data_IF_872899355815
#
_entry.id   IF_872899355815
#
_cell.length_a   1.000
_cell.length_b   1.000
_cell.length_c   1.000
_cell.angle_alpha   90.00
_cell.angle_beta   90.00
_cell.angle_gamma   90.00
#
_symmetry.space_group_name_H-M   'P 1'
#
loop_
_entity.id
_entity.type
_entity.pdbx_description
1 polymer ?
#
# COMPACT_ATOMS: atom_id res chain seq x y z
N UNK A 1 42.56 64.16 -39.44
CA UNK A 1 42.47 65.48 -38.05
C UNK A 1 41.71 65.00 -37.29
N UNK A 2 42.47 65.16 -35.73
CA UNK A 2 42.06 64.48 -34.82
C UNK A 2 40.89 65.56 -34.23
N UNK A 3 40.05 64.47 -33.08
CA UNK A 3 39.38 65.15 -32.04
C UNK A 3 37.89 64.15 -31.98
N UNK A 4 37.99 63.36 -30.38
CA UNK A 4 38.24 63.32 -28.76
C UNK A 4 36.68 63.82 -28.07
N UNK A 5 36.24 62.87 -27.86
CA UNK A 5 35.05 62.48 -26.66
C UNK A 5 34.70 64.07 -26.04
N UNK A 6 33.83 64.05 -25.42
CA UNK A 6 33.83 63.44 -23.29
C UNK A 6 32.49 62.79 -23.33
N UNK A 7 32.42 62.10 -22.10
CA UNK A 7 31.78 61.39 -21.04
C UNK A 7 31.12 62.33 -20.05
N UNK A 8 29.70 61.39 -19.85
CA UNK A 8 29.82 61.12 -18.24
C UNK A 8 28.27 59.95 -18.37
N UNK A 9 28.82 58.58 -17.88
CA UNK A 9 28.49 58.23 -16.46
C UNK A 9 27.30 58.45 -15.73
N UNK A 10 26.44 57.43 -15.47
CA UNK A 10 26.26 56.91 -13.97
C UNK A 10 24.74 55.91 -14.05
N UNK A 11 25.37 54.39 -13.54
CA UNK A 11 24.47 53.75 -12.18
C UNK A 11 23.31 53.64 -12.71
N UNK A 12 22.20 52.06 -12.67
CA UNK A 12 21.18 52.26 -12.41
C UNK A 12 20.96 52.07 -10.73
N UNK A 13 19.60 52.36 -10.48
CA UNK A 13 18.88 52.23 -9.25
C UNK A 13 18.68 51.07 -8.32
N UNK A 14 19.07 50.64 -6.89
CA UNK A 14 18.84 49.73 -6.21
C UNK A 14 17.43 50.56 -5.63
N UNK A 15 16.22 49.62 -5.74
CA UNK A 15 15.33 50.03 -4.42
C UNK A 15 15.18 48.87 -3.69
N UNK A 16 15.21 48.82 -2.45
CA UNK A 16 15.14 48.07 -1.10
C UNK A 16 13.65 47.55 -0.90
N UNK A 17 13.30 46.41 -1.16
CA UNK A 17 11.97 46.38 -0.04
C UNK A 17 12.57 44.87 0.60
N UNK A 18 12.08 44.76 1.79
CA UNK A 18 12.07 43.71 2.93
C UNK A 18 11.34 42.27 2.66
N UNK A 19 11.77 41.48 2.48
CA UNK A 19 11.63 39.94 2.29
C UNK A 19 11.04 39.97 3.63
N UNK A 20 9.14 39.31 3.62
CA UNK A 20 8.57 38.75 4.88
C UNK A 20 9.43 37.41 5.65
N UNK A 21 9.39 37.74 6.72
CA UNK A 21 9.75 36.57 7.47
C UNK A 21 9.48 35.13 7.02
N UNK A 22 10.15 34.21 6.88
CA UNK A 22 10.59 33.09 6.52
C UNK A 22 9.70 32.09 7.52
N UNK A 23 8.19 31.80 7.59
CA UNK A 23 8.01 31.26 8.92
C UNK A 23 8.35 29.77 8.05
N UNK A 24 9.18 29.35 9.29
CA UNK A 24 9.77 28.02 8.91
C UNK A 24 8.75 26.68 9.72
N UNK A 25 7.58 26.37 9.06
CA UNK A 25 6.39 25.11 9.37
C UNK A 25 7.54 24.32 9.57
N UNK A 26 8.17 23.68 10.43
CA UNK A 26 8.78 22.48 10.76
C UNK A 26 7.42 21.42 10.91
N UNK A 27 7.06 21.13 9.68
CA UNK A 27 7.06 19.80 9.29
C UNK A 27 7.52 18.55 9.78
N UNK A 28 7.05 18.43 10.90
CA UNK A 28 7.08 16.89 11.54
C UNK A 28 6.84 15.72 10.56
N UNK A 29 7.60 15.39 10.05
CA UNK A 29 7.93 14.49 8.68
C UNK A 29 7.16 13.06 9.46
N UNK A 30 6.36 12.57 9.69
CA UNK A 30 5.62 11.72 9.72
C UNK A 30 6.83 10.32 8.57
N UNK A 31 7.66 9.57 8.94
CA UNK A 31 8.25 8.63 8.72
C UNK A 31 7.04 8.13 7.89
N UNK A 32 6.65 8.35 6.59
CA UNK A 32 5.45 8.13 5.71
C UNK A 32 6.59 7.03 4.89
N UNK A 33 6.04 5.75 4.78
CA UNK A 33 6.57 4.19 3.85
C UNK A 33 6.63 4.34 3.04
N UNK A 34 7.61 4.99 2.48
CA UNK A 34 7.81 4.39 0.47
C UNK A 34 6.76 3.34 0.54
N UNK A 35 6.46 3.88 -0.85
CA UNK A 35 6.40 2.24 -1.79
C UNK A 35 7.29 1.16 -1.87
N UNK A 36 7.01 -0.06 -1.21
CA UNK A 36 8.19 -1.00 -0.68
C UNK A 36 8.03 -2.00 -2.58
N UNK A 37 8.93 -1.57 -3.26
CA UNK A 37 9.42 -1.97 -5.15
C UNK A 37 9.45 -3.82 -3.94
N UNK A 38 8.22 -4.71 -5.01
CA UNK A 38 8.65 -5.77 -5.02
C UNK A 38 10.09 -6.04 -5.15
N UNK A 39 11.24 -5.91 -5.32
CA UNK A 39 12.78 -5.71 -5.66
C UNK A 39 13.02 -6.74 -4.83
N UNK A 40 12.59 -6.68 -3.51
CA UNK A 40 13.43 -7.14 -2.39
C UNK A 40 12.65 -8.53 -2.25
N UNK A 41 12.31 -9.12 -2.44
CA UNK A 41 11.29 -10.18 -2.59
C UNK A 41 11.63 -11.63 -3.82
N UNK A 42 12.19 -10.44 -4.73
CA UNK A 42 12.91 -11.23 -6.26
C UNK A 42 14.55 -11.58 -5.60
N UNK A 43 15.42 -10.58 -5.23
CA UNK A 43 16.63 -10.85 -4.56
C UNK A 43 16.31 -11.66 -3.94
N UNK A 44 15.30 -11.69 -2.66
CA UNK A 44 15.86 -13.05 -1.83
C UNK A 44 15.31 -14.13 -2.61
N UNK A 45 14.18 -14.53 -3.49
CA UNK A 45 14.35 -15.53 -4.12
C UNK A 45 15.36 -16.23 -4.55
N UNK A 46 15.86 -15.47 -5.61
CA UNK A 46 17.21 -15.75 -6.21
C UNK A 46 18.14 -16.22 -5.14
N UNK A 47 18.50 -15.74 -3.88
CA UNK A 47 19.45 -16.23 -3.34
C UNK A 47 19.30 -17.24 -2.47
N UNK A 48 18.01 -17.75 -2.08
CA UNK A 48 17.59 -18.80 -1.44
C UNK A 48 16.14 -19.64 -1.45
N UNK A 49 15.68 -19.44 -2.82
CA UNK A 49 14.59 -20.17 -3.72
C UNK A 49 13.47 -19.63 -2.56
N UNK A 50 12.69 -20.56 -3.03
CA UNK A 50 10.92 -19.79 -2.89
C UNK A 50 11.35 -19.67 -1.12
N UNK A 51 10.16 -18.60 -0.43
CA UNK A 51 10.00 -17.93 0.26
C UNK A 51 8.80 -18.63 0.98
N UNK A 52 8.72 -19.76 2.36
CA UNK A 52 8.14 -20.60 2.54
C UNK A 52 7.66 -19.57 3.53
N UNK A 53 6.13 -19.92 3.65
CA UNK A 53 4.79 -19.04 4.29
C UNK A 53 3.94 -20.38 4.40
N UNK A 54 3.42 -20.22 5.87
CA UNK A 54 2.61 -21.27 6.72
C UNK A 54 1.31 -20.45 6.34
N UNK A 55 0.47 -21.05 6.12
CA UNK A 55 -1.20 -20.36 6.21
C UNK A 55 -2.07 -20.93 7.04
N UNK A 56 -1.93 -20.68 8.26
CA UNK A 56 -2.61 -21.14 9.51
C UNK A 56 -4.25 -21.29 9.56
N UNK A 57 -4.82 -22.48 9.72
CA UNK A 57 -5.78 -22.60 9.64
C UNK A 57 -6.74 -21.96 10.64
N UNK A 58 -6.12 -21.93 11.92
CA UNK A 58 -7.03 -21.11 13.22
C UNK A 58 -7.15 -19.50 12.71
N UNK A 59 -6.44 -19.03 11.59
CA UNK A 59 -6.36 -17.87 11.90
C UNK A 59 -6.71 -17.19 9.99
N UNK A 60 -7.27 -18.32 9.60
CA UNK A 60 -7.24 -17.81 7.66
C UNK A 60 -5.99 -16.77 7.55
N UNK A 61 -4.89 -16.96 8.02
CA UNK A 61 -4.06 -15.63 7.31
C UNK A 61 -2.45 -16.33 7.53
N UNK A 62 -1.21 -15.79 6.51
CA UNK A 62 -0.26 -15.91 6.72
C UNK A 62 0.39 -15.72 7.89
N UNK A 63 1.29 -16.52 8.55
CA UNK A 63 2.22 -17.05 9.39
C UNK A 63 3.42 -16.55 9.08
N UNK A 64 4.04 -16.58 10.05
CA UNK A 64 5.65 -16.58 9.93
C UNK A 64 6.22 -15.17 9.59
N UNK A 65 7.83 -15.35 9.73
CA UNK A 65 8.86 -14.20 9.07
C UNK A 65 8.37 -13.32 7.86
N UNK A 66 7.96 -14.49 6.91
CA UNK A 66 7.85 -13.77 5.69
C UNK A 66 5.98 -13.63 4.76
N UNK A 67 5.08 -13.91 5.97
CA UNK A 67 3.88 -13.36 5.94
C UNK A 67 3.86 -11.90 5.51
N UNK A 68 4.28 -11.11 5.90
CA UNK A 68 4.53 -9.39 5.51
C UNK A 68 4.77 -9.29 4.00
N UNK A 69 6.13 -10.03 3.45
CA UNK A 69 6.08 -9.74 2.32
C UNK A 69 5.34 -10.83 0.93
N UNK A 70 4.80 -12.11 1.83
CA UNK A 70 3.56 -11.92 0.79
C UNK A 70 2.46 -10.86 0.97
N UNK A 71 1.91 -10.46 1.73
CA UNK A 71 0.67 -9.39 1.55
C UNK A 71 1.26 -8.51 1.08
N UNK A 72 2.51 -8.04 0.89
CA UNK A 72 2.80 -6.90 -0.30
C UNK A 72 2.93 -7.21 -1.61
N UNK A 73 3.62 -8.75 -1.67
CA UNK A 73 3.84 -8.82 -3.07
C UNK A 73 2.36 -9.27 -3.47
N UNK A 74 1.07 -9.98 -2.78
CA UNK A 74 -0.32 -10.03 -3.28
C UNK A 74 -0.45 -8.58 -3.74
N UNK A 75 -0.08 -7.37 -2.96
CA UNK A 75 -0.59 -6.32 -3.71
C UNK A 75 0.48 -5.50 -4.77
N UNK A 76 1.08 -5.93 -4.71
CA UNK A 76 1.79 -5.50 -6.07
C UNK A 76 1.35 -6.28 -7.39
N UNK A 77 1.39 -7.89 -7.24
CA UNK A 77 0.86 -8.41 -8.85
C UNK A 77 -0.60 -7.90 -8.94
N UNK A 78 -1.80 -7.87 -7.89
CA UNK A 78 -2.97 -7.26 -8.16
C UNK A 78 -3.15 -5.91 -8.31
N UNK A 79 -2.33 -5.12 -8.46
CA UNK A 79 -2.57 -4.13 -9.12
C UNK A 79 -1.34 -3.50 -10.11
N UNK A 80 -0.67 -4.76 -10.71
CA UNK A 80 0.45 -4.71 -12.09
C UNK A 80 -0.47 -5.54 -13.26
N UNK A 81 -1.31 -6.46 -12.65
CA UNK A 81 -1.84 -7.44 -13.55
C UNK A 81 -3.17 -7.15 -13.90
N UNK A 82 -3.59 -6.18 -13.31
CA UNK A 82 -5.43 -5.44 -13.61
C UNK A 82 -5.15 -4.31 -14.82
N UNK A 83 -5.92 -4.54 -15.75
CA UNK A 83 -6.47 -3.64 -16.98
C UNK A 83 -6.72 -2.73 -16.87
N UNK A 84 -7.94 -2.85 -15.62
CA UNK A 84 -8.50 -1.78 -14.89
C UNK A 84 -9.27 -1.79 -13.73
N UNK A 85 -9.05 -1.02 -13.37
CA UNK A 85 -9.53 -0.69 -11.88
C UNK A 85 -10.88 -0.51 -11.72
N UNK A 86 -11.86 -0.45 -12.32
CA UNK A 86 -13.31 0.01 -11.98
C UNK A 86 -14.16 -1.26 -11.62
N UNK A 87 -13.07 -2.50 -11.48
CA UNK A 87 -13.54 -4.09 -11.03
C UNK A 87 -14.24 -3.52 -9.36
N UNK A 88 -15.36 -3.43 -9.17
CA UNK A 88 -15.63 -3.23 -7.98
C UNK A 88 -15.56 -4.23 -6.81
N UNK A 89 -15.21 -5.53 -7.11
CA UNK A 89 -14.80 -6.90 -6.58
C UNK A 89 -13.54 -7.54 -7.07
N UNK A 90 -12.72 -8.17 -6.45
CA UNK A 90 -11.83 -9.35 -6.97
C UNK A 90 -12.54 -10.46 -7.88
N UNK A 91 -13.61 -11.21 -7.08
CA UNK A 91 -14.32 -12.07 -7.67
C UNK A 91 -14.62 -11.50 -9.13
N UNK A 92 -14.84 -10.45 -9.59
CA UNK A 92 -15.38 -9.91 -10.56
C UNK A 92 -14.23 -9.81 -11.47
N UNK A 93 -12.83 -10.14 -11.54
CA UNK A 93 -11.35 -10.49 -12.16
C UNK A 93 -11.48 -11.61 -12.93
N UNK A 94 -11.47 -11.75 -14.36
CA UNK A 94 -11.17 -12.81 -15.18
C UNK A 94 -10.53 -14.14 -14.65
N UNK A 95 -10.76 -15.21 -14.71
CA UNK A 95 -9.91 -16.19 -14.31
C UNK A 95 -8.76 -16.34 -14.74
N UNK A 96 -8.26 -16.06 -15.97
CA UNK A 96 -7.11 -15.85 -16.40
C UNK A 96 -5.81 -14.77 -15.58
N UNK A 97 -6.53 -13.86 -15.32
CA UNK A 97 -5.69 -12.95 -14.77
C UNK A 97 -5.88 -13.40 -13.28
N UNK A 98 -6.61 -13.84 -12.63
CA UNK A 98 -6.27 -14.26 -11.68
C UNK A 98 -5.68 -15.39 -10.91
N UNK A 99 -6.04 -16.05 -11.87
CA UNK A 99 -4.65 -17.33 -12.06
C UNK A 99 -2.61 -16.84 -12.63
N UNK A 100 -3.03 -15.65 -13.57
CA UNK A 100 -1.55 -15.04 -13.52
C UNK A 100 -1.01 -14.79 -12.16
N UNK A 101 -1.58 -14.29 -11.44
CA UNK A 101 -1.57 -13.42 -10.14
C UNK A 101 -1.21 -14.38 -9.48
N UNK A 102 -2.44 -15.28 -9.14
CA UNK A 102 -1.57 -16.84 -8.14
C UNK A 102 -0.15 -17.38 -8.68
N UNK A 103 -0.13 -17.56 -10.13
CA UNK A 103 1.17 -18.12 -10.66
C UNK A 103 2.35 -17.52 -10.29
N UNK A 104 2.14 -15.91 -10.13
CA UNK A 104 3.79 -15.49 -9.63
C UNK A 104 4.10 -14.89 -8.69
N UNK A 105 3.01 -15.30 -7.30
CA UNK A 105 2.96 -15.41 -6.32
C UNK A 105 3.71 -16.93 -5.70
N UNK A 106 3.08 -18.04 -6.66
CA UNK A 106 3.42 -19.68 -5.92
C UNK A 106 4.85 -19.60 -6.91
N UNK A 107 5.43 -18.58 -7.82
CA UNK A 107 6.79 -18.94 -7.96
C UNK A 107 7.46 -18.24 -7.22
N UNK A 108 7.14 -17.40 -6.35
CA UNK A 108 8.43 -16.39 -5.85
C UNK A 108 7.92 -16.94 -4.08
N UNK A 109 7.05 -17.65 -3.94
CA UNK A 109 6.74 -18.12 -1.98
C UNK A 109 6.04 -20.08 -2.11
N UNK A 110 6.63 -20.68 -1.24
CA UNK A 110 6.09 -21.57 -1.17
C UNK A 110 5.08 -21.41 0.36
N UNK A 111 3.77 -22.39 -0.18
CA UNK A 111 2.72 -21.76 0.53
C UNK A 111 2.61 -23.05 1.20
N UNK A 112 2.48 -23.32 2.36
CA UNK A 112 2.12 -24.75 3.00
C UNK A 112 0.28 -24.41 3.70
N UNK A 113 0.12 -25.80 3.69
CA UNK A 113 -1.46 -25.65 4.12
C UNK A 113 -2.44 -26.23 3.30
N UNK A 114 -3.72 -26.69 3.67
CA UNK A 114 -4.26 -26.66 2.86
C UNK A 114 -5.01 -26.12 1.40
N UNK A 115 -4.85 -26.53 0.68
CA UNK A 115 -4.95 -25.98 -0.68
C UNK A 115 -6.17 -25.22 -1.04
N UNK A 116 -7.50 -25.45 -0.47
CA UNK A 116 -8.76 -24.34 -0.70
C UNK A 116 -8.40 -23.47 0.31
N UNK A 117 -8.01 -23.51 1.46
CA UNK A 117 -7.41 -22.86 2.64
C UNK A 117 -6.34 -21.14 1.94
N UNK A 118 -5.28 -21.77 1.25
CA UNK A 118 -4.50 -21.39 0.58
C UNK A 118 -4.85 -20.13 -0.38
N UNK A 119 -5.92 -20.98 -1.13
CA UNK A 119 -6.63 -20.31 -1.94
C UNK A 119 -7.23 -19.15 -2.07
N UNK A 120 -8.24 -19.41 -0.95
CA UNK A 120 -9.25 -18.57 -0.45
C UNK A 120 -8.69 -16.95 -0.09
N UNK A 121 -7.42 -17.96 1.24
CA UNK A 121 -6.81 -16.49 1.73
C UNK A 121 -6.36 -15.62 0.67
N UNK A 122 -5.73 -16.13 -0.24
CA UNK A 122 -4.65 -15.25 -1.28
C UNK A 122 -5.78 -14.58 -2.07
N UNK A 123 -7.00 -15.23 -2.35
CA UNK A 123 -8.21 -14.04 -3.23
C UNK A 123 -9.13 -13.10 -2.13
N UNK A 124 -9.22 -13.59 -0.98
CA UNK A 124 -9.83 -12.63 0.25
C UNK A 124 -8.14 -11.56 0.12
N UNK A 125 -7.08 -11.75 0.15
CA UNK A 125 -6.19 -10.73 0.42
C UNK A 125 -5.93 -10.34 -0.76
N UNK A 126 -6.12 -10.58 -1.90
CA UNK A 126 -5.85 -9.40 -3.16
C UNK A 126 -7.20 -8.66 -3.28
N UNK A 127 -8.68 -9.19 -2.70
CA UNK A 127 -9.67 -8.68 -3.00
C UNK A 127 -9.97 -6.99 -1.98
N UNK A 128 -8.91 -7.54 -0.58
CA UNK A 128 -8.95 -6.06 0.15
C UNK A 128 -7.92 -5.53 -0.19
N UNK A 129 -6.82 -5.94 -0.90
CA UNK A 129 -5.76 -4.59 -1.76
C UNK A 129 -5.74 -4.18 -2.12
N UNK A 130 -6.58 -4.44 -3.50
CA UNK A 130 -7.57 -3.87 -4.36
C UNK A 130 -8.24 -3.29 -3.97
N UNK A 131 -9.59 -3.16 -3.09
CA UNK A 131 -10.06 -2.25 -2.28
C UNK A 131 -9.27 -1.03 -1.68
N UNK A 132 -8.47 -1.35 -1.05
CA UNK A 132 -7.73 -0.44 0.11
C UNK A 132 -6.84 0.51 -0.73
N UNK A 133 -6.46 0.27 -2.35
CA UNK A 133 -5.55 0.97 -3.08
C UNK A 133 -6.51 1.80 -3.58
N UNK A 134 -7.60 1.47 -3.99
CA UNK A 134 -8.83 2.08 -4.79
C UNK A 134 -9.22 3.19 -3.34
N UNK A 135 -9.23 2.99 -2.34
CA UNK A 135 -9.59 4.32 -1.32
C UNK A 135 -9.06 4.78 -0.96
N UNK A 136 -7.04 4.38 -1.13
CA UNK A 136 -6.10 5.49 -0.86
C UNK A 136 -6.21 6.74 -2.03
N UNK A 137 -6.63 6.22 -3.58
CA UNK A 137 -6.74 6.93 -4.97
C UNK A 137 -7.90 7.85 -4.25
N UNK A 138 -8.77 6.92 -3.93
CA UNK A 138 -9.90 8.26 -3.62
C UNK A 138 -9.57 9.28 -2.76
N UNK A 139 -8.62 8.91 -2.00
CA UNK A 139 -8.33 10.49 -0.72
C UNK A 139 -7.44 11.27 -1.24
N UNK A 140 -6.67 10.75 -1.91
CA UNK A 140 -5.85 11.68 -3.16
C UNK A 140 -6.35 12.18 -4.17
N UNK A 141 -7.55 12.09 -4.61
CA UNK A 141 -8.30 12.57 -5.36
C UNK A 141 -9.70 13.28 -4.55
N UNK A 142 -9.81 13.40 -3.77
CA UNK A 142 -10.39 14.00 -2.80
C UNK A 142 -9.44 15.11 -2.45
N UNK A 143 -8.25 15.22 -2.02
CA UNK A 143 -7.25 16.33 -1.49
C UNK A 143 -6.80 17.22 -2.51
N UNK A 144 -7.27 16.56 -3.96
CA UNK A 144 -6.73 17.53 -5.16
C UNK A 144 -7.89 18.21 -5.21
N UNK A 145 -9.11 17.64 -5.23
CA UNK A 145 -10.25 18.07 -5.53
C UNK A 145 -9.98 19.58 -4.68
N UNK A 146 -10.16 18.97 -2.81
CA UNK A 146 -10.07 20.69 -2.13
C UNK A 146 -8.73 21.47 -2.28
N UNK A 147 -7.94 21.09 -2.86
CA UNK A 147 -6.71 22.33 -2.82
C UNK A 147 -6.76 22.85 -4.01
N UNK A 148 -7.21 22.58 -4.90
CA UNK A 148 -7.19 23.34 -6.27
C UNK A 148 -8.66 22.91 -6.76
N UNK A 149 -8.87 22.09 -7.62
CA UNK A 149 -10.27 21.81 -8.25
C UNK A 149 -10.17 20.66 -8.98
N UNK A 150 -11.83 19.70 -9.52
CA UNK A 150 -12.23 18.77 -9.96
C UNK A 150 -11.19 18.38 -11.16
N UNK A 151 -11.45 19.45 -12.13
CA UNK A 151 -10.42 19.52 -13.40
C UNK A 151 -8.79 19.10 -13.43
N UNK A 152 -7.91 20.13 -11.95
CA UNK A 152 -6.89 20.25 -11.92
C UNK A 152 -6.70 18.22 -11.46
N UNK A 153 -7.60 17.60 -10.36
CA UNK A 153 -7.35 16.39 -9.68
C UNK A 153 -7.48 15.28 -10.94
N UNK A 154 -8.62 15.96 -12.33
CA UNK A 154 -8.35 14.30 -12.98
C UNK A 154 -7.26 14.36 -13.49
N UNK A 155 -6.59 15.64 -14.47
CA UNK A 155 -5.36 15.37 -15.11
C UNK A 155 -4.15 15.09 -14.23
N UNK A 156 -4.12 15.36 -12.70
CA UNK A 156 -3.20 14.60 -12.32
C UNK A 156 -3.36 13.52 -11.28
N UNK A 157 -2.81 12.06 -11.86
CA UNK A 157 -3.19 11.22 -11.65
C UNK A 157 -1.52 10.64 -10.30
N UNK A 158 -1.81 10.20 -9.11
CA UNK A 158 -0.37 10.10 -8.23
C UNK A 158 0.25 9.15 -9.39
N UNK A 159 1.26 9.13 -8.56
CA UNK A 159 2.16 8.39 -8.93
C UNK A 159 1.81 6.40 -9.53
N UNK A 160 1.54 6.07 -8.61
CA UNK A 160 1.33 4.75 -8.45
C UNK A 160 -0.30 3.98 -9.57
N UNK A 161 -0.44 5.09 -10.07
CA UNK A 161 -1.75 4.79 -11.18
C UNK A 161 -1.46 5.75 -12.17
N UNK A 162 -1.83 5.00 -13.42
CA UNK A 162 -1.74 5.64 -14.74
C UNK A 162 -2.72 6.35 -15.07
N UNK A 163 -2.86 7.35 -15.72
CA UNK A 163 -3.64 8.20 -16.57
C UNK A 163 -5.28 7.66 -16.50
N UNK A 164 -4.80 6.69 -17.39
CA UNK A 164 -6.30 5.92 -17.55
C UNK A 164 -7.18 5.13 -16.69
N UNK A 165 -6.62 4.20 -15.99
CA UNK A 165 -6.97 3.84 -14.55
C UNK A 165 -7.31 5.05 -13.34
N UNK A 166 -6.62 5.90 -13.56
CA UNK A 166 -7.11 7.24 -12.83
C UNK A 166 -8.17 7.54 -13.47
N UNK A 167 -8.86 7.79 -14.45
CA UNK A 167 -9.91 8.44 -15.23
C UNK A 167 -11.17 7.81 -14.88
N UNK A 168 -11.02 6.30 -15.54
CA UNK A 168 -12.10 5.19 -15.13
C UNK A 168 -12.25 5.01 -13.81
N UNK A 169 -11.24 5.07 -12.65
CA UNK A 169 -11.79 5.26 -11.33
C UNK A 169 -12.63 6.12 -10.84
N UNK A 170 -12.62 7.80 -11.43
CA UNK A 170 -13.20 8.43 -11.09
C UNK A 170 -14.48 8.51 -11.74
N UNK A 171 -14.40 8.81 -12.90
CA UNK A 171 -15.94 8.19 -13.74
C UNK A 171 -16.88 6.91 -13.41
N UNK A 172 -15.98 6.18 -13.10
CA UNK A 172 -16.75 4.77 -13.45
C UNK A 172 -17.48 4.46 -11.99
N UNK A 173 -16.50 4.91 -10.68
CA UNK A 173 -17.05 4.53 -9.50
C UNK A 173 -16.96 5.68 -8.39
N UNK A 174 -16.26 6.39 -8.83
CA UNK A 174 -16.27 7.64 -7.83
C UNK A 174 -17.58 8.68 -8.17
N UNK A 175 -17.50 9.00 -8.96
CA UNK A 175 -19.21 9.80 -10.09
C UNK A 175 -20.52 9.12 -9.50
N UNK A 176 -20.06 7.80 -9.30
CA UNK A 176 -21.31 6.89 -9.50
C UNK A 176 -22.58 7.19 -8.14
N UNK A 177 -23.69 7.38 -7.82
CA UNK A 177 -24.31 8.13 -6.96
C UNK A 177 -24.31 6.67 -5.95
N UNK A 178 -24.45 5.61 -6.33
CA UNK A 178 -25.04 4.19 -5.50
C UNK A 178 -23.50 4.14 -4.61
N UNK A 179 -22.42 4.51 -5.32
CA UNK A 179 -21.09 4.15 -4.47
C UNK A 179 -20.95 5.49 -3.47
N UNK A 180 -21.51 6.53 -3.92
CA UNK A 180 -21.64 7.98 -3.19
C UNK A 180 -22.23 7.82 -1.68
N UNK A 181 -23.07 7.01 -1.84
CA UNK A 181 -24.57 7.04 -0.99
C UNK A 181 -23.81 5.94 0.44
N UNK A 182 -23.03 4.84 -0.66
CA UNK A 182 -22.39 4.24 0.38
C UNK A 182 -21.17 4.39 1.23
N UNK A 183 -20.35 5.22 0.76
CA UNK A 183 -19.63 5.91 1.13
C UNK A 183 -19.62 6.70 2.60
N UNK A 184 -21.04 7.62 1.87
CA UNK A 184 -21.12 8.51 2.84
C UNK A 184 -21.21 7.96 4.55
N UNK A 185 -22.38 6.90 3.90
CA UNK A 185 -22.95 5.65 5.27
C UNK A 185 -21.58 5.31 5.93
N UNK A 186 -21.05 4.74 5.35
CA UNK A 186 -19.21 4.16 5.82
C UNK A 186 -18.68 5.25 6.66
N UNK A 187 -18.53 6.52 5.76
CA UNK A 187 -18.00 7.79 7.02
C UNK A 187 -19.06 7.94 7.99
N UNK A 188 -20.24 8.16 8.08
CA UNK A 188 -20.97 8.18 9.09
C UNK A 188 -20.90 7.41 10.41
N UNK A 189 -20.74 5.72 9.73
CA UNK A 189 -20.47 4.67 11.11
C UNK A 189 -19.17 4.83 11.53
N UNK A 190 -17.99 5.24 10.27
CA UNK A 190 -16.49 5.19 10.92
C UNK A 190 -16.67 6.80 12.06
N UNK A 191 -17.16 7.16 12.16
CA UNK A 191 -17.21 8.01 12.68
C UNK A 191 -17.79 7.86 14.84
N UNK A 192 -18.55 6.58 14.46
CA UNK A 192 -19.09 6.07 15.73
C UNK A 192 -18.54 5.50 15.93
N UNK A 193 -17.70 4.75 15.37
CA UNK A 193 -16.52 3.78 16.44
C UNK A 193 -15.41 4.28 17.00
N UNK A 194 -15.81 3.83 18.78
CA UNK A 194 -14.52 4.45 19.34
C UNK A 194 -13.70 3.09 19.89
N UNK A 195 -12.07 3.12 19.45
CA UNK A 195 -11.04 2.46 19.47
C UNK A 195 -10.06 2.56 18.95
N UNK A 196 -8.51 2.80 19.80
CA UNK A 196 -7.55 2.85 19.21
C UNK A 196 -6.74 1.25 19.10
N UNK A 197 -6.60 0.82 17.38
CA UNK A 197 -5.95 -1.01 17.89
C UNK A 197 -4.82 -0.60 18.09
N UNK A 198 -4.15 -1.37 19.08
CA UNK A 198 -3.06 -1.99 20.22
C UNK A 198 -2.20 -2.78 19.28
N UNK A 199 -2.24 -3.76 18.03
CA UNK A 199 -1.38 -4.44 17.51
C UNK A 199 -0.88 -3.31 16.83
N UNK A 200 0.78 -3.02 16.81
CA UNK A 200 2.05 -2.34 16.15
C UNK A 200 2.16 -3.24 14.47
N UNK A 201 3.48 -2.94 14.40
CA UNK A 201 3.39 -3.46 12.41
C UNK A 201 3.17 -5.01 12.23
N UNK A 202 3.40 -5.69 13.05
CA UNK A 202 3.16 -7.10 13.04
C UNK A 202 1.81 -7.38 12.80
N UNK A 203 1.56 -8.20 12.37
CA UNK A 203 0.35 -8.88 12.08
C UNK A 203 -0.30 -9.65 13.60
N UNK A 204 -1.47 -9.56 14.10
CA UNK A 204 -1.91 -10.32 15.23
C UNK A 204 -1.59 -11.68 15.31
N UNK A 205 -1.90 -12.40 14.18
CA UNK A 205 -1.62 -14.30 14.15
C UNK A 205 -0.34 -14.71 14.09
N UNK A 206 0.39 -12.86 13.08
CA UNK A 206 2.08 -13.71 13.27
C UNK A 206 2.36 -13.71 15.19
N UNK A 207 2.43 -12.40 15.70
CA UNK A 207 2.46 -12.35 17.29
C UNK A 207 1.81 -13.97 17.70
N UNK A 208 0.97 -14.17 17.88
CA UNK A 208 -0.03 -15.31 18.58
C UNK A 208 0.64 -16.54 18.09
N UNK A 209 0.91 -16.64 16.87
CA UNK A 209 1.92 -18.18 16.03
C UNK A 209 3.11 -17.96 17.04
N UNK A 210 4.15 -17.01 16.76
CA UNK A 210 5.23 -16.95 17.21
C UNK A 210 4.94 -17.27 19.04
N UNK A 211 4.05 -16.45 19.67
CA UNK A 211 3.95 -17.01 21.18
C UNK A 211 3.72 -18.65 21.01
N UNK A 212 2.78 -19.33 20.84
CA UNK A 212 2.20 -20.35 20.71
C UNK A 212 3.36 -21.39 20.37
N UNK A 213 4.37 -20.90 19.61
CA UNK A 213 5.59 -21.67 19.14
C UNK A 213 6.41 -22.26 20.08
N UNK A 214 6.81 -20.64 20.97
CA UNK A 214 7.44 -21.06 22.10
C UNK A 214 7.41 -22.09 23.26
N UNK A 215 5.56 -21.90 23.92
CA UNK A 215 5.15 -22.47 24.37
C UNK A 215 5.55 -24.13 24.18
N UNK A 216 4.86 -24.53 23.47
CA UNK A 216 5.43 -25.94 22.59
C UNK A 216 6.42 -26.12 22.86
N UNK A 217 7.60 -25.45 22.61
CA UNK A 217 9.15 -25.95 22.36
C UNK A 217 9.44 -25.91 23.80
N UNK A 218 9.18 -25.09 24.36
CA UNK A 218 9.22 -25.02 25.59
C UNK A 218 8.78 -26.72 26.58
N UNK A 219 7.54 -26.99 26.52
CA UNK A 219 7.08 -28.24 26.62
C UNK A 219 7.85 -29.00 26.24
N UNK A 220 7.90 -29.01 24.66
CA UNK A 220 8.95 -30.50 24.54
C UNK A 220 9.77 -30.55 25.34
N UNK A 221 11.24 -29.31 25.30
CA UNK A 221 11.81 -30.03 26.31
C UNK A 221 11.83 -30.00 27.90
N UNK A 222 10.93 -29.56 28.67
CA UNK A 222 10.46 -29.77 29.90
C UNK A 222 10.61 -31.25 29.78
N UNK A 223 9.56 -31.90 29.05
CA UNK A 223 9.20 -33.37 28.78
C UNK A 223 10.69 -34.39 28.08
N UNK A 224 11.20 -33.47 27.45
CA UNK A 224 12.61 -34.76 27.37
C UNK A 224 13.30 -34.23 28.52
N UNK A 225 13.12 -33.38 29.13
CA UNK A 225 14.16 -33.42 30.93
C UNK A 225 13.79 -34.17 31.38
N UNK A 226 12.55 -34.49 31.49
CA UNK A 226 11.75 -35.23 32.40
C UNK A 226 11.68 -36.59 32.26
N UNK A 227 11.61 -36.71 30.82
CA UNK A 227 12.29 -38.74 30.35
C UNK A 227 13.69 -39.15 30.93
N UNK A 228 14.46 -38.09 30.84
CA UNK A 228 15.92 -38.44 31.04
C UNK A 228 16.10 -38.19 32.41
N UNK A 229 15.56 -38.60 33.89
CA UNK A 229 15.49 -38.41 35.24
C UNK A 229 15.23 -40.18 35.18
#
# INVERSE_FOLDING_TARGET
MTLRLPQLADSPPTSNDPSPPLFKIESTSRNTRGTTPGIAVWALVEKSGKLLVRIAAEYDAPVEKNACKLVNQIGVQARSNLSSYNMKNWKNVDDATRNVVLQNIADQFELQGDFNLVTKTLNKKCGRLLSSNSNKLHQAYKKLVQSHSADYARSHPPKNATLEQWTELIDGRWTNEDWLKKSRKNSANGKKTSGKHRCGTKALAVKVDEEISYWWLLGDLLLALLEDI
#
